data_IF_492458966952
#
_entry.id   IF_492458966952
#
_cell.length_a   1.000
_cell.length_b   1.000
_cell.length_c   1.000
_cell.angle_alpha   90.00
_cell.angle_beta   90.00
_cell.angle_gamma   90.00
#
_symmetry.space_group_name_H-M   'P 1'
#
loop_
_entity.id
_entity.type
_entity.pdbx_description
1 polymer ?
#
# COMPACT_ATOMS: atom_id res chain seq x y z
N UNK A 1 -81.17 27.45 -17.21
CA UNK A 1 -80.19 26.62 -16.17
C UNK A 1 -79.99 25.32 -16.52
N UNK A 2 -79.09 24.72 -17.02
CA UNK A 2 -77.58 24.51 -16.30
C UNK A 2 -76.43 23.97 -17.57
N UNK A 3 -75.55 24.75 -16.25
CA UNK A 3 -73.91 24.75 -17.14
C UNK A 3 -73.44 23.31 -17.06
N UNK A 4 -72.34 22.74 -17.70
CA UNK A 4 -71.80 21.35 -17.58
C UNK A 4 -71.40 21.03 -16.56
N UNK A 5 -70.80 19.77 -16.20
CA UNK A 5 -69.77 19.51 -15.09
C UNK A 5 -68.43 19.31 -16.09
N UNK A 6 -67.37 19.82 -15.65
CA UNK A 6 -66.11 19.88 -15.70
C UNK A 6 -65.54 18.68 -14.48
N UNK A 7 -65.01 17.46 -15.12
CA UNK A 7 -64.36 16.34 -14.82
C UNK A 7 -62.82 16.42 -15.10
N UNK A 8 -62.54 16.58 -13.53
CA UNK A 8 -61.21 16.84 -13.94
C UNK A 8 -60.19 15.93 -14.35
N UNK A 9 -59.14 16.58 -14.57
CA UNK A 9 -57.73 15.71 -15.07
C UNK A 9 -57.13 15.09 -13.62
N UNK A 10 -57.27 13.24 -13.62
CA UNK A 10 -56.73 12.62 -12.50
C UNK A 10 -55.64 12.38 -12.82
N UNK A 11 -54.34 12.87 -12.05
CA UNK A 11 -53.04 13.07 -12.17
C UNK A 11 -52.43 11.87 -12.82
N UNK A 12 -52.04 11.73 -14.04
CA UNK A 12 -51.66 11.03 -14.88
C UNK A 12 -50.05 11.35 -14.35
N UNK A 13 -49.81 10.69 -13.16
CA UNK A 13 -47.93 10.63 -12.74
C UNK A 13 -47.83 9.50 -12.06
N UNK A 14 -48.39 8.13 -11.70
CA UNK A 14 -48.39 7.28 -10.91
C UNK A 14 -47.01 6.08 -11.82
N UNK A 15 -46.65 6.55 -13.04
CA UNK A 15 -45.72 5.66 -13.58
C UNK A 15 -44.50 6.33 -13.46
N UNK A 16 -44.39 7.25 -13.32
CA UNK A 16 -43.09 8.56 -12.57
C UNK A 16 -42.49 8.31 -11.43
N UNK A 17 -43.87 8.09 -10.43
CA UNK A 17 -43.68 8.36 -9.28
C UNK A 17 -43.33 6.81 -8.31
N UNK A 18 -44.17 5.87 -9.53
CA UNK A 18 -43.39 4.29 -9.12
C UNK A 18 -42.36 3.92 -9.47
N UNK A 19 -41.06 4.95 -10.41
CA UNK A 19 -39.61 4.90 -10.91
C UNK A 19 -39.12 5.49 -9.96
N UNK A 20 -39.48 6.32 -9.05
CA UNK A 20 -38.85 6.70 -8.06
C UNK A 20 -38.79 6.13 -6.71
N UNK A 21 -39.76 5.37 -6.97
CA UNK A 21 -39.73 4.24 -5.64
C UNK A 21 -38.72 2.90 -5.46
N UNK A 22 -38.58 2.74 -6.59
CA UNK A 22 -37.64 1.75 -6.80
C UNK A 22 -36.08 2.69 -7.11
N UNK A 23 -35.66 3.63 -7.17
CA UNK A 23 -34.75 4.34 -6.99
C UNK A 23 -33.55 4.09 -6.14
N UNK A 24 -33.74 3.61 -4.92
CA UNK A 24 -33.38 3.24 -3.62
C UNK A 24 -32.97 1.74 -4.10
N UNK A 25 -33.67 0.77 -4.54
CA UNK A 25 -33.11 -0.21 -5.31
C UNK A 25 -31.76 -0.15 -6.38
N UNK A 26 -32.25 0.76 -7.22
CA UNK A 26 -31.21 0.47 -8.83
C UNK A 26 -30.01 1.65 -8.11
N UNK A 27 -29.84 2.55 -6.95
CA UNK A 27 -28.68 2.95 -6.46
C UNK A 27 -28.04 1.73 -5.69
N UNK A 28 -28.94 0.71 -5.02
CA UNK A 28 -27.63 -0.39 -4.62
C UNK A 28 -27.33 -1.44 -5.80
N UNK A 29 -28.47 -1.47 -6.84
CA UNK A 29 -27.40 -2.23 -7.79
C UNK A 29 -26.03 -1.72 -8.65
N UNK A 30 -26.74 -0.01 -8.72
CA UNK A 30 -25.49 0.41 -9.00
C UNK A 30 -24.34 0.62 -8.36
N UNK A 31 -24.21 0.59 -7.20
CA UNK A 31 -23.76 0.56 -5.76
C UNK A 31 -22.54 -0.62 -5.89
N UNK A 32 -23.61 -1.97 -6.28
CA UNK A 32 -22.96 -3.78 -5.83
C UNK A 32 -22.21 -3.69 -7.10
N UNK A 33 -22.37 -2.92 -7.97
CA UNK A 33 -21.82 -2.97 -9.33
C UNK A 33 -20.61 -2.25 -9.78
N UNK A 34 -20.42 -1.07 -8.79
CA UNK A 34 -19.30 -0.32 -8.70
C UNK A 34 -18.56 -0.92 -7.95
N UNK A 35 -18.57 -2.06 -7.01
CA UNK A 35 -17.89 -2.51 -5.91
C UNK A 35 -17.01 -3.53 -6.17
N UNK A 36 -17.49 -3.85 -7.81
CA UNK A 36 -17.00 -4.92 -8.38
C UNK A 36 -15.70 -4.64 -9.37
N UNK A 37 -15.34 -3.34 -9.49
CA UNK A 37 -14.40 -2.55 -9.95
C UNK A 37 -13.40 -2.05 -9.14
N UNK A 38 -13.52 -2.14 -7.33
CA UNK A 38 -12.67 -1.83 -6.56
C UNK A 38 -12.11 -3.33 -6.21
N UNK A 39 -12.14 -4.05 -6.93
CA UNK A 39 -11.07 -5.44 -6.46
C UNK A 39 -9.67 -5.11 -6.68
N UNK A 40 -9.19 -4.63 -5.81
CA UNK A 40 -7.26 -4.23 -5.84
C UNK A 40 -7.02 -5.73 -6.53
N UNK A 41 -5.95 -5.26 -7.17
CA UNK A 41 -5.28 -6.68 -7.53
C UNK A 41 -4.41 -7.46 -6.97
N UNK A 42 -4.34 -7.27 -5.71
CA UNK A 42 -4.39 -8.15 -4.73
C UNK A 42 -4.55 -9.53 -4.39
N UNK A 43 -6.15 -9.53 -4.73
CA UNK A 43 -6.46 -10.99 -5.25
C UNK A 43 -6.15 -12.19 -6.14
N UNK A 44 -5.15 -11.33 -6.99
CA UNK A 44 -4.62 -11.87 -8.19
C UNK A 44 -3.34 -13.00 -8.05
N UNK A 45 -2.99 -12.51 -7.23
CA UNK A 45 -1.24 -12.71 -7.09
C UNK A 45 -0.92 -13.73 -5.34
N UNK A 46 0.14 -14.70 -5.58
CA UNK A 46 0.16 -15.31 -4.41
C UNK A 46 0.73 -14.43 -3.38
N UNK A 47 0.61 -14.56 -2.04
CA UNK A 47 1.19 -13.96 -1.02
C UNK A 47 2.64 -14.33 -1.12
N UNK A 48 3.28 -13.21 -0.50
CA UNK A 48 4.76 -13.35 -0.21
C UNK A 48 5.04 -13.11 1.84
N UNK A 49 6.39 -13.23 1.63
CA UNK A 49 6.52 -13.06 3.18
C UNK A 49 8.05 -12.31 2.90
N UNK A 50 8.69 -11.64 3.68
CA UNK A 50 10.55 -10.80 3.70
C UNK A 50 11.17 -11.87 4.71
N UNK A 51 10.28 -12.71 5.02
CA UNK A 51 11.26 -13.59 6.49
C UNK A 51 10.54 -15.27 5.66
N UNK A 52 11.76 -16.09 6.35
CA UNK A 52 11.73 -17.39 5.73
C UNK A 52 10.50 -17.89 7.20
N UNK A 53 9.51 -18.43 6.88
CA UNK A 53 8.61 -19.12 7.79
C UNK A 53 7.65 -20.09 6.52
N UNK A 54 6.99 -21.06 7.43
CA UNK A 54 5.99 -21.80 6.55
C UNK A 54 4.70 -21.15 6.86
N UNK A 55 3.88 -21.36 5.17
CA UNK A 55 4.37 -21.82 3.82
C UNK A 55 5.81 -21.17 3.21
N UNK A 56 5.83 -19.76 3.61
CA UNK A 56 6.75 -19.24 2.94
C UNK A 56 8.59 -19.70 2.44
N UNK A 57 8.55 -20.73 1.91
CA UNK A 57 9.78 -21.68 2.56
C UNK A 57 10.80 -21.12 1.21
N UNK A 58 9.96 -21.25 -0.29
CA UNK A 58 11.18 -20.72 -1.23
C UNK A 58 11.65 -19.59 -1.43
N UNK A 59 13.11 -19.20 -1.60
CA UNK A 59 13.89 -17.94 -1.75
C UNK A 59 13.56 -17.76 -3.10
N UNK A 60 13.35 -16.23 -3.38
CA UNK A 60 13.39 -16.05 -4.62
C UNK A 60 14.06 -14.10 -4.32
N UNK A 61 14.73 -14.02 -5.47
CA UNK A 61 15.10 -12.52 -5.33
C UNK A 61 14.22 -11.43 -6.69
N UNK A 62 14.28 -10.43 -6.61
CA UNK A 62 13.70 -9.53 -7.33
C UNK A 62 14.76 -8.94 -8.35
N UNK A 63 14.11 -9.11 -9.76
CA UNK A 63 14.95 -8.92 -10.89
C UNK A 63 15.80 -7.42 -10.74
N UNK A 64 15.04 -6.33 -10.33
CA UNK A 64 15.82 -5.08 -10.27
C UNK A 64 16.32 -4.73 -9.38
N UNK A 65 15.60 -4.62 -8.18
CA UNK A 65 17.21 -4.47 -7.10
C UNK A 65 17.21 -6.11 -6.19
N UNK A 66 17.18 -6.81 -6.66
CA UNK A 66 17.57 -8.40 -5.81
C UNK A 66 17.99 -8.45 -4.62
N UNK A 67 16.15 -8.16 -4.10
CA UNK A 67 15.73 -7.93 -2.80
C UNK A 67 14.98 -9.54 -2.57
N UNK A 68 15.09 -10.26 -1.34
CA UNK A 68 15.20 -11.19 -0.95
C UNK A 68 13.97 -11.61 -0.44
N UNK A 69 13.34 -12.39 -1.09
CA UNK A 69 11.70 -12.48 -0.89
C UNK A 69 11.45 -14.18 -0.80
N UNK A 70 10.52 -14.61 0.25
CA UNK A 70 10.12 -15.87 0.22
C UNK A 70 8.48 -16.74 -0.26
N UNK A 71 8.54 -17.06 -1.11
CA UNK A 71 7.25 -18.03 -1.66
C UNK A 71 6.87 -19.19 -0.92
N UNK A 72 5.19 -19.62 -1.65
CA UNK A 72 5.33 -20.83 -1.24
C UNK A 72 5.29 -21.32 -2.72
N UNK A 73 6.16 -22.37 -2.77
CA UNK A 73 6.72 -23.27 -3.93
C UNK A 73 5.30 -23.55 -4.86
N UNK A 74 4.19 -23.80 -3.86
CA UNK A 74 2.79 -24.37 -4.98
C UNK A 74 2.27 -23.58 -5.14
N UNK A 75 2.58 -22.30 -5.00
CA UNK A 75 1.33 -21.12 -5.16
C UNK A 75 2.40 -20.53 -6.66
N UNK A 76 3.84 -20.23 -6.66
CA UNK A 76 4.32 -19.52 -7.33
C UNK A 76 4.92 -20.21 -9.05
N UNK A 77 4.93 -21.38 -8.47
CA UNK A 77 4.82 -22.08 -10.25
C UNK A 77 3.98 -21.74 -11.45
N UNK A 78 3.26 -20.67 -11.00
CA UNK A 78 2.08 -20.33 -12.16
C UNK A 78 2.20 -19.14 -12.83
N UNK A 79 3.23 -18.03 -11.82
CA UNK A 79 3.58 -17.01 -11.76
C UNK A 79 4.89 -16.69 -12.62
N UNK A 80 5.57 -17.89 -12.49
CA UNK A 80 6.96 -17.88 -13.20
C UNK A 80 7.29 -17.96 -14.40
N UNK A 81 5.86 -18.97 -15.02
CA UNK A 81 5.94 -18.83 -16.53
C UNK A 81 5.38 -17.46 -17.29
N UNK A 82 5.24 -16.54 -16.74
CA UNK A 82 4.59 -15.17 -17.08
C UNK A 82 5.66 -13.96 -16.64
N UNK A 83 6.40 -13.59 -17.63
CA UNK A 83 7.49 -12.64 -16.95
C UNK A 83 6.86 -11.18 -16.82
N UNK A 84 5.91 -11.18 -17.37
CA UNK A 84 5.21 -9.37 -17.47
C UNK A 84 4.42 -9.62 -15.91
N UNK A 85 3.79 -10.68 -15.72
CA UNK A 85 3.01 -10.62 -14.26
C UNK A 85 3.98 -10.84 -13.19
N UNK A 86 5.15 -11.56 -13.46
CA UNK A 86 6.24 -12.10 -12.48
C UNK A 86 7.06 -10.87 -12.34
N UNK A 87 7.31 -9.10 -13.66
CA UNK A 87 8.15 -8.50 -13.18
C UNK A 87 6.67 -7.17 -12.27
N UNK A 88 5.40 -7.49 -12.41
CA UNK A 88 4.54 -7.12 -11.54
C UNK A 88 4.60 -6.92 -10.46
N UNK A 89 4.74 -8.28 -9.92
CA UNK A 89 4.46 -8.79 -8.70
C UNK A 89 6.01 -8.45 -7.49
N UNK A 90 7.27 -8.56 -8.71
CA UNK A 90 8.16 -8.03 -8.06
C UNK A 90 8.40 -6.73 -7.82
N UNK A 91 7.99 -6.00 -8.62
CA UNK A 91 7.26 -4.32 -8.15
C UNK A 91 6.76 -4.01 -7.03
N UNK A 92 5.34 -5.03 -6.58
CA UNK A 92 4.93 -5.04 -5.70
C UNK A 92 5.88 -5.59 -4.43
N UNK A 93 6.68 -6.42 -4.13
CA UNK A 93 7.17 -6.41 -3.06
C UNK A 93 8.64 -5.54 -3.00
N UNK A 94 8.91 -5.13 -4.35
CA UNK A 94 9.92 -3.87 -3.98
C UNK A 94 9.49 -3.09 -3.36
N UNK A 95 8.45 -2.49 -3.82
CA UNK A 95 7.51 -1.17 -2.92
C UNK A 95 7.53 -1.70 -1.33
N UNK A 96 6.68 -2.90 -1.59
CA UNK A 96 6.61 -3.75 0.36
C UNK A 96 8.03 -3.32 1.12
N UNK A 97 9.29 -3.67 0.37
CA UNK A 97 10.42 -3.70 0.99
C UNK A 97 10.70 -2.54 1.42
N UNK A 98 10.90 -1.34 0.59
CA UNK A 98 11.09 -0.13 0.53
C UNK A 98 10.27 0.46 1.76
N UNK A 99 8.80 0.57 1.55
CA UNK A 99 8.27 0.82 2.67
C UNK A 99 8.55 0.61 4.38
N UNK A 100 8.45 -0.83 4.23
CA UNK A 100 8.96 -1.71 6.18
C UNK A 100 10.38 -0.71 5.82
N UNK A 101 11.50 -0.87 5.38
CA UNK A 101 12.75 -0.09 5.59
C UNK A 101 12.58 0.85 6.16
N UNK A 102 11.05 2.19 5.42
CA UNK A 102 11.12 3.09 5.77
C UNK A 102 10.87 3.34 6.66
N UNK A 103 10.02 2.65 7.64
CA UNK A 103 9.07 2.08 8.96
C UNK A 103 10.11 2.29 9.89
N UNK A 104 11.13 1.31 9.68
CA UNK A 104 12.40 0.66 10.45
C UNK A 104 13.24 1.52 10.84
N UNK A 105 13.86 3.03 9.65
CA UNK A 105 14.57 3.64 9.90
C UNK A 105 13.66 4.90 10.42
N UNK A 106 12.59 4.93 10.42
CA UNK A 106 11.84 6.21 10.74
C UNK A 106 11.84 5.66 12.90
N UNK A 107 11.77 4.42 12.95
CA UNK A 107 11.86 4.06 14.27
C UNK A 107 13.07 4.17 14.96
N UNK A 108 14.31 3.82 13.86
CA UNK A 108 15.65 4.11 14.40
C UNK A 108 16.03 5.35 14.63
N UNK A 109 15.52 6.43 13.83
CA UNK A 109 15.55 7.98 14.01
C UNK A 109 14.92 8.43 15.43
N UNK A 110 13.95 7.93 15.49
CA UNK A 110 13.09 8.50 16.78
C UNK A 110 13.67 7.55 18.13
N UNK A 111 14.48 6.61 18.03
CA UNK A 111 15.40 5.91 19.10
C UNK A 111 16.03 6.80 19.63
N UNK A 112 17.17 7.40 18.57
CA UNK A 112 18.27 8.03 18.58
C UNK A 112 18.24 9.80 18.87
N UNK A 113 16.86 10.77 18.55
CA UNK A 113 16.12 11.75 19.09
C UNK A 113 15.86 11.22 20.83
N UNK A 114 15.86 9.94 20.74
CA UNK A 114 15.59 9.52 22.34
C UNK A 114 16.51 9.97 23.14
N UNK A 115 17.35 8.96 22.74
CA UNK A 115 18.64 8.98 23.55
C UNK A 115 19.52 10.71 23.30
N UNK A 116 19.63 10.92 22.03
CA UNK A 116 20.08 12.52 22.59
C UNK A 116 19.54 14.01 23.70
N UNK A 117 17.71 13.40 23.42
CA UNK A 117 17.03 14.25 24.75
C UNK A 117 17.02 13.88 26.20
N UNK A 118 18.32 12.65 25.77
CA UNK A 118 18.32 12.03 27.79
C UNK A 118 19.65 12.22 27.94
N UNK A 119 20.34 12.49 26.82
CA UNK A 119 21.98 13.27 26.92
C UNK A 119 21.79 14.52 27.23
N UNK A 120 21.01 15.26 27.03
CA UNK A 120 20.93 16.81 27.09
C UNK A 120 20.13 16.99 28.51
N UNK A 121 19.47 15.60 28.95
CA UNK A 121 18.87 16.22 30.33
C UNK A 121 18.10 16.95 30.78
N UNK A 122 17.25 17.11 32.02
CA UNK A 122 16.69 18.44 32.27
C UNK A 122 17.19 19.67 32.88
N UNK A 123 16.79 20.85 32.87
CA UNK A 123 17.18 22.21 33.59
C UNK A 123 18.89 22.51 33.40
N UNK A 124 19.56 21.22 33.62
CA UNK A 124 21.29 22.01 33.54
C UNK A 124 22.16 20.80 33.80
N UNK A 125 21.56 19.07 33.42
CA UNK A 125 22.37 18.14 33.08
C UNK A 125 23.13 17.29 32.19
N UNK A 126 23.67 17.72 31.49
CA UNK A 126 24.26 17.77 30.25
C UNK A 126 25.24 16.37 30.52
N UNK A 127 24.77 15.52 29.78
CA UNK A 127 26.16 14.10 29.56
C UNK A 127 27.03 14.18 28.59
N UNK A 128 27.99 14.49 28.35
CA UNK A 128 28.54 14.87 27.29
C UNK A 128 29.01 12.94 26.62
N UNK A 129 29.35 12.25 27.45
CA UNK A 129 29.56 10.68 26.75
C UNK A 129 28.31 10.33 26.47
N UNK A 130 27.00 10.49 26.94
CA UNK A 130 25.81 9.91 26.78
C UNK A 130 25.75 10.77 25.13
N UNK A 131 25.65 12.10 24.72
CA UNK A 131 25.11 12.81 23.56
C UNK A 131 26.53 12.54 22.65
N UNK A 132 27.44 12.18 23.12
CA UNK A 132 28.25 11.36 21.86
C UNK A 132 28.18 9.97 21.18
N UNK A 133 27.52 8.70 22.43
CA UNK A 133 26.87 7.89 22.13
C UNK A 133 25.47 7.69 21.34
N UNK A 134 25.15 8.72 21.70
CA UNK A 134 23.64 9.42 20.86
C UNK A 134 23.97 9.74 19.40
N UNK A 135 25.38 10.44 18.78
CA UNK A 135 25.47 11.07 17.72
C UNK A 135 26.00 9.66 17.02
N UNK A 136 26.61 8.90 17.65
CA UNK A 136 27.43 7.75 17.06
C UNK A 136 26.28 6.52 16.52
N UNK A 137 25.28 6.77 17.08
CA UNK A 137 24.49 5.40 16.96
C UNK A 137 24.09 5.30 15.69
N UNK A 138 24.51 4.05 15.41
CA UNK A 138 24.20 3.46 13.90
C UNK A 138 23.03 3.33 13.78
N UNK A 139 22.45 3.71 12.57
CA UNK A 139 21.20 3.42 12.03
C UNK A 139 21.31 2.84 10.26
N UNK A 140 21.24 1.33 10.94
CA UNK A 140 21.87 0.46 9.90
C UNK A 140 20.44 0.11 8.40
N UNK A 141 19.21 0.29 8.99
CA UNK A 141 18.18 0.38 8.62
C UNK A 141 18.15 2.11 7.51
N UNK A 142 17.97 2.38 7.77
CA UNK A 142 18.54 4.39 7.53
C UNK A 142 19.64 4.18 6.36
N UNK A 143 20.58 3.78 6.51
CA UNK A 143 21.70 3.25 5.83
C UNK A 143 21.48 2.72 4.28
N UNK A 144 20.82 1.12 5.03
CA UNK A 144 19.95 0.45 3.13
C UNK A 144 19.20 1.45 2.80
N UNK A 145 18.67 2.10 3.45
CA UNK A 145 17.54 3.03 2.39
C UNK A 145 18.11 3.61 1.59
N UNK A 146 18.86 4.77 2.06
CA UNK A 146 19.99 5.52 1.50
C UNK A 146 20.52 4.90 0.21
N UNK A 147 21.08 3.63 0.67
CA UNK A 147 21.98 2.59 -0.73
C UNK A 147 21.04 2.42 -2.02
N UNK A 148 19.55 2.41 -1.48
CA UNK A 148 18.51 1.54 -2.17
C UNK A 148 17.83 3.30 -3.35
N UNK A 149 17.90 3.64 -2.34
CA UNK A 149 17.90 5.61 -3.33
C UNK A 149 19.03 5.75 -4.22
N UNK A 150 20.21 5.17 -3.88
CA UNK A 150 21.29 5.71 -4.73
C UNK A 150 21.24 4.72 -6.25
N UNK A 151 21.05 3.62 -6.05
CA UNK A 151 20.90 2.44 -6.79
C UNK A 151 19.60 2.65 -7.84
N UNK A 152 18.72 2.85 -7.59
CA UNK A 152 17.04 3.67 -8.19
C UNK A 152 17.46 4.67 -8.88
N UNK A 153 18.53 5.55 -8.24
CA UNK A 153 18.50 7.03 -8.62
C UNK A 153 19.42 6.84 -9.66
N UNK A 154 20.42 5.79 -9.86
CA UNK A 154 21.37 5.54 -11.36
C UNK A 154 20.53 5.09 -12.21
N UNK A 155 19.90 3.99 -12.00
CA UNK A 155 18.97 3.22 -13.00
C UNK A 155 18.00 4.52 -13.64
N UNK A 156 17.23 5.09 -12.92
CA UNK A 156 16.77 6.09 -13.93
C UNK A 156 17.74 7.50 -14.88
N UNK A 157 18.63 7.36 -14.40
CA UNK A 157 19.16 7.88 -15.29
C UNK A 157 20.06 7.24 -16.22
N UNK A 158 20.60 6.30 -16.47
CA UNK A 158 20.61 5.12 -17.28
C UNK A 158 19.70 4.79 -18.41
N UNK A 159 18.64 4.52 -18.22
CA UNK A 159 17.34 4.77 -18.37
C UNK A 159 17.15 6.19 -19.78
N UNK A 160 17.52 7.46 -19.61
CA UNK A 160 16.81 8.10 -20.32
C UNK A 160 17.75 8.54 -21.20
N UNK A 161 19.04 8.05 -21.26
CA UNK A 161 19.97 8.07 -22.17
C UNK A 161 19.43 6.43 -22.88
#
# INVERSE_FOLDING_TARGET
>A
TTSPPNRGDGPTSSGWLQLFQLLPLILLFIFSFSSSFFNSPQDQYPTFSLQRHPPYTEQRFTHSLQIPYFVNPNDFNMLEQNPRILRRYEETVETSYVKQLQQLCNSEKILQKRKLNEALGWYFNLDERKLEEAKEMKMPNCEKLNELAEIVGQARKASKF
#
